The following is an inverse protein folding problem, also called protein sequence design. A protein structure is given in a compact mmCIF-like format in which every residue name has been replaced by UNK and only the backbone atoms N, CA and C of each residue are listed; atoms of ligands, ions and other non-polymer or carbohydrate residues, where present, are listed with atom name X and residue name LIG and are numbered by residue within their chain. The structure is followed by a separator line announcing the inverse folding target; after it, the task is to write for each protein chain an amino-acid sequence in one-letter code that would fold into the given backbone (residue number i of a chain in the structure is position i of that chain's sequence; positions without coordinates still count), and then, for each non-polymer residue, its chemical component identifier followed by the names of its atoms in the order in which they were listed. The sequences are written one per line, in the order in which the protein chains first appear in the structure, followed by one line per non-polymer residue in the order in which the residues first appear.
data_IF_231583322107
#
_entry.id   IF_231583322107
#
_cell.length_a   1.000
_cell.length_b   1.000
_cell.length_c   1.000
_cell.angle_alpha   90.00
_cell.angle_beta   90.00
_cell.angle_gamma   90.00
#
_symmetry.space_group_name_H-M   'P 1'
#
loop_
_entity.id
_entity.type
_entity.pdbx_description
1 polymer ?
#
# COMPACT_ATOMS: atom_id res chain seq x y z
N UNK A 1 8.37 13.80 -19.62
CA UNK A 1 9.78 14.13 -19.00
C UNK A 1 10.54 12.93 -18.07
N UNK A 2 12.12 13.47 -18.35
CA UNK A 2 12.68 12.62 -17.33
C UNK A 2 12.43 12.15 -15.79
N UNK A 3 11.77 13.56 -15.31
CA UNK A 3 10.78 13.72 -13.98
C UNK A 3 9.94 12.65 -13.88
N UNK A 4 8.96 12.56 -14.53
CA UNK A 4 7.59 11.59 -15.10
C UNK A 4 8.13 10.16 -15.24
N UNK A 5 9.65 9.73 -15.43
CA UNK A 5 9.96 8.42 -15.46
C UNK A 5 10.43 7.87 -14.02
N UNK A 6 11.40 8.76 -13.35
CA UNK A 6 11.78 8.52 -11.89
C UNK A 6 10.31 8.18 -11.21
N UNK A 7 9.17 9.41 -11.21
CA UNK A 7 8.21 9.53 -10.11
C UNK A 7 7.50 7.86 -10.82
N UNK A 8 7.55 7.82 -11.69
CA UNK A 8 6.69 6.62 -12.23
C UNK A 8 7.50 5.20 -11.94
N UNK A 9 8.80 5.31 -11.86
CA UNK A 9 9.64 3.92 -11.52
C UNK A 9 9.64 3.88 -9.35
N UNK A 10 9.09 4.94 -9.09
CA UNK A 10 9.03 4.92 -7.44
C UNK A 10 7.54 4.50 -7.07
N UNK A 11 6.31 4.79 -8.48
CA UNK A 11 5.02 4.07 -7.87
C UNK A 11 5.29 2.99 -8.21
N UNK A 12 6.47 2.14 -9.10
CA UNK A 12 6.56 0.72 -9.25
C UNK A 12 6.77 0.08 -8.34
N UNK A 13 8.13 0.66 -7.59
CA UNK A 13 8.47 0.16 -6.02
C UNK A 13 7.18 -0.01 -5.07
N UNK A 14 6.49 0.94 -5.21
CA UNK A 14 5.39 1.33 -3.80
C UNK A 14 3.88 0.21 -4.45
N UNK A 15 3.72 -0.37 -5.36
CA UNK A 15 2.76 -1.15 -5.47
C UNK A 15 3.56 -2.75 -5.54
N UNK A 16 4.97 -2.74 -5.87
CA UNK A 16 5.10 -3.67 -5.53
C UNK A 16 5.26 -3.85 -3.79
N UNK A 17 5.41 -3.40 -2.82
CA UNK A 17 5.23 -3.24 -1.90
C UNK A 17 4.05 -3.25 -1.24
N UNK A 18 2.86 -3.00 -1.36
CA UNK A 18 1.69 -3.17 -1.62
C UNK A 18 0.99 -4.51 -2.02
N UNK A 19 1.53 -4.95 -2.64
CA UNK A 19 1.52 -6.56 -3.22
C UNK A 19 1.87 -7.46 -2.63
N UNK A 20 3.01 -7.10 -1.54
CA UNK A 20 4.24 -7.90 -0.70
C UNK A 20 3.05 -7.86 0.39
N UNK A 21 2.70 -6.44 0.92
CA UNK A 21 1.89 -6.25 2.28
C UNK A 21 0.21 -7.23 2.10
N UNK A 22 -0.15 -7.24 0.98
CA UNK A 22 -1.28 -7.97 0.66
C UNK A 22 -1.29 -9.44 1.25
N UNK A 23 -0.12 -9.89 0.36
CA UNK A 23 0.16 -11.36 0.62
C UNK A 23 1.15 -11.48 1.74
N UNK A 24 1.29 -10.84 2.69
CA UNK A 24 1.68 -11.35 4.05
C UNK A 24 0.26 -11.47 5.34
N UNK A 25 -0.10 -10.25 4.89
CA UNK A 25 -1.97 -10.19 5.57
C UNK A 25 -2.49 -11.57 5.31
N UNK A 26 -2.97 -11.81 4.12
CA UNK A 26 -3.43 -13.39 3.94
C UNK A 26 -2.96 -14.66 4.27
N UNK A 27 -1.45 -14.29 4.65
CA UNK A 27 -0.66 -15.40 5.07
C UNK A 27 -0.88 -15.73 6.88
N UNK A 28 -1.08 -14.14 7.08
CA UNK A 28 -1.27 -14.24 8.99
C UNK A 28 -3.42 -14.51 8.93
N UNK A 29 -3.54 -14.07 7.96
CA UNK A 29 -4.72 -14.41 8.29
C UNK A 29 -5.01 -15.98 8.04
N UNK A 30 -4.62 -16.70 6.80
CA UNK A 30 -4.31 -17.94 7.23
C UNK A 30 -3.95 -19.10 8.78
N UNK A 31 -3.17 -18.07 9.33
CA UNK A 31 -2.93 -18.38 10.88
C UNK A 31 -3.32 -18.18 12.15
N UNK A 32 -4.41 -17.06 11.78
CA UNK A 32 -4.35 -16.53 12.86
C UNK A 32 -6.45 -15.90 12.68
N UNK A 33 -6.77 -16.42 11.87
CA UNK A 33 -8.29 -16.03 10.92
C UNK A 33 -8.83 -14.49 11.38
N UNK A 34 -7.72 -13.79 11.07
CA UNK A 34 -8.03 -12.10 11.19
C UNK A 34 -7.33 -11.19 10.61
N UNK A 35 -7.69 -10.67 9.89
CA UNK A 35 -6.49 -9.75 9.37
C UNK A 35 -6.16 -8.63 10.51
N UNK A 36 -4.51 -8.12 10.72
CA UNK A 36 -4.14 -6.58 11.49
C UNK A 36 -3.53 -5.76 10.61
N UNK A 37 -3.83 -4.51 11.85
CA UNK A 37 -3.28 -3.65 10.84
C UNK A 37 -1.17 -2.89 11.66
N UNK A 38 -0.86 -4.16 10.71
CA UNK A 38 0.66 -4.11 10.89
C UNK A 38 0.81 -4.43 9.16
N UNK A 39 2.21 -3.41 8.61
CA UNK A 39 1.98 -3.75 7.26
C UNK A 39 3.64 -5.07 7.35
N UNK A 40 3.91 -5.34 8.43
CA UNK A 40 5.13 -6.07 8.05
C UNK A 40 4.29 -7.70 9.18
N UNK A 41 2.91 -7.89 9.20
CA UNK A 41 2.73 -8.61 9.75
C UNK A 41 3.15 -9.84 10.63
N UNK A 42 4.20 -10.65 9.60
CA UNK A 42 5.25 -11.56 9.76
C UNK A 42 6.13 -11.30 10.71
N UNK A 43 6.65 -10.15 11.12
CA UNK A 43 7.43 -9.93 11.61
C UNK A 43 7.40 -10.09 13.29
N UNK A 44 8.15 -10.76 13.68
CA UNK A 44 7.41 -11.09 15.14
C UNK A 44 8.04 -10.11 16.64
N UNK A 45 7.81 -9.82 17.13
CA UNK A 45 5.63 -9.50 17.20
C UNK A 45 5.19 -9.16 16.24
N UNK A 46 3.99 -9.74 15.74
CA UNK A 46 3.00 -8.60 15.08
C UNK A 46 2.85 -7.51 15.84
N UNK A 47 2.55 -6.15 15.51
CA UNK A 47 2.03 -5.24 16.59
C UNK A 47 1.53 -4.42 15.65
N UNK A 48 0.02 -3.59 16.12
CA UNK A 48 -0.66 -2.66 15.93
C UNK A 48 -0.24 -1.70 15.21
N UNK A 49 -0.66 -0.70 14.29
CA UNK A 49 0.32 0.38 13.70
C UNK A 49 1.02 0.45 13.19
N UNK A 50 1.85 -0.55 12.78
CA UNK A 50 3.27 -0.58 11.92
C UNK A 50 3.49 -0.44 10.74
N UNK A 51 4.11 0.61 10.38
CA UNK A 51 4.20 1.23 9.23
C UNK A 51 5.33 0.54 8.51
N UNK A 52 5.22 0.34 7.14
CA UNK A 52 6.59 -0.24 5.86
C UNK A 52 6.98 0.74 5.09
N UNK A 53 8.56 1.09 5.14
CA UNK A 53 8.92 2.09 4.02
C UNK A 53 9.45 1.36 2.98
N UNK A 54 9.13 2.11 1.56
CA UNK A 54 9.58 1.39 0.31
C UNK A 54 10.87 1.46 0.10
N UNK A 55 12.29 0.69 -0.30
CA UNK A 55 13.82 1.04 -0.05
C UNK A 55 14.41 2.19 -0.46
N UNK A 56 13.27 3.17 -1.09
CA UNK A 56 13.77 4.09 -1.41
C UNK A 56 13.39 5.79 -0.37
N UNK A 57 12.70 4.72 0.34
CA UNK A 57 12.29 5.78 2.00
C UNK A 57 11.27 6.69 1.40
N UNK A 58 10.35 6.84 -0.10
CA UNK A 58 9.51 7.97 -0.89
C UNK A 58 8.21 7.24 -0.81
N UNK A 59 8.20 6.53 0.20
CA UNK A 59 6.35 5.62 0.22
C UNK A 59 6.50 5.46 1.70
N UNK A 60 5.25 5.44 2.49
CA UNK A 60 5.19 4.78 3.41
C UNK A 60 3.97 3.61 3.11
N UNK A 61 3.55 2.57 3.94
CA UNK A 61 2.97 1.68 3.86
C UNK A 61 2.17 1.24 5.12
N UNK A 62 0.49 1.77 5.23
CA UNK A 62 -0.10 1.80 6.16
C UNK A 62 -1.25 0.27 5.65
N UNK A 63 -1.52 0.14 7.01
CA UNK A 63 -3.04 -1.44 6.80
C UNK A 63 -4.08 -1.09 7.63
N UNK A 64 -5.00 -0.43 7.43
CA UNK A 64 -5.88 0.06 8.24
C UNK A 64 -7.79 -1.41 7.46
N UNK A 65 -8.54 -0.76 8.23
CA UNK A 65 -10.10 -1.43 8.11
C UNK A 65 -10.10 -0.75 6.85
N UNK A 66 -10.64 -1.72 5.99
CA UNK A 66 -11.96 -1.36 5.22
C UNK A 66 -13.06 -0.44 5.11
N UNK A 67 -13.62 0.78 4.64
CA UNK A 67 -14.26 1.47 4.91
C UNK A 67 -15.73 0.75 5.26
N UNK A 68 -16.51 -0.07 4.94
CA UNK A 68 -17.54 -1.04 5.01
C UNK A 68 -17.34 -2.00 5.85
N UNK A 69 -15.93 -2.35 5.80
CA UNK A 69 -15.75 -3.78 7.09
C UNK A 69 -14.86 -3.44 8.02
N UNK A 70 -15.12 -4.88 8.53
CA UNK A 70 -14.17 -4.86 9.93
C UNK A 70 -12.70 -5.42 9.59
N UNK A 71 -11.50 -4.30 10.40
CA UNK A 71 -9.95 -5.19 10.14
C UNK A 71 -9.67 -6.99 10.06
N UNK A 72 -10.69 -7.40 11.05
CA UNK A 72 -10.51 -9.17 11.12
C UNK A 72 -10.53 -9.65 10.03
N UNK A 73 -11.73 -8.92 9.04
CA UNK A 73 -12.51 -9.57 8.10
C UNK A 73 -11.69 -8.64 6.16
N UNK A 74 -11.57 -7.89 6.51
CA UNK A 74 -10.95 -6.52 5.66
C UNK A 74 -9.83 -6.07 5.83
N UNK A 75 -8.97 -5.67 5.12
CA UNK A 75 -7.76 -4.53 4.77
C UNK A 75 -7.99 -4.12 3.96
N UNK A 76 -7.49 -2.42 3.86
CA UNK A 76 -6.84 -1.93 2.67
C UNK A 76 -5.39 -1.41 3.12
N UNK A 77 -4.79 -1.85 2.37
CA UNK A 77 -3.20 -1.68 2.52
C UNK A 77 -2.92 -0.10 1.61
N UNK A 78 -2.00 1.26 1.97
CA UNK A 78 -2.45 2.22 1.36
C UNK A 78 -0.73 2.95 1.55
N UNK A 79 -0.62 3.19 0.01
CA UNK A 79 1.19 3.27 -0.42
C UNK A 79 0.94 5.33 0.34
N UNK A 80 1.63 5.81 0.87
CA UNK A 80 1.48 7.35 1.17
C UNK A 80 2.71 8.15 0.60
N UNK A 81 2.83 9.29 -0.28
CA UNK A 81 4.40 9.30 -0.94
C UNK A 81 4.83 10.38 0.05
N UNK A 82 6.50 10.57 0.27
CA UNK A 82 7.08 11.20 0.99
C UNK A 82 7.93 11.56 0.07
N UNK A 83 7.94 12.96 1.00
CA UNK A 83 9.57 13.76 0.14
C UNK A 83 9.22 14.26 -1.25
N UNK A 84 10.19 13.65 -1.98
CA UNK A 84 9.98 14.30 -3.39
C UNK A 84 8.93 13.61 -4.38
N UNK A 85 8.96 12.70 -3.75
CA UNK A 85 7.51 11.68 -4.42
C UNK A 85 6.13 12.70 -3.99
N UNK A 86 5.97 13.54 -3.32
CA UNK A 86 4.65 14.04 -2.85
C UNK A 86 4.80 15.12 -4.26
N UNK A 87 5.20 15.57 -5.18
CA UNK A 87 5.31 15.90 -6.63
C UNK A 87 4.50 15.17 -7.60
N UNK A 88 4.18 13.88 -7.16
CA UNK A 88 3.24 13.48 -8.32
C UNK A 88 1.96 13.49 -7.77
N UNK A 89 1.50 13.55 -9.22
CA UNK A 89 -0.23 13.68 -9.32
C UNK A 89 -0.55 12.12 -8.95
N UNK A 90 -0.66 10.79 -8.77
CA UNK A 90 -0.77 10.19 -8.01
C UNK A 90 -0.11 10.19 -6.47
N UNK A 91 -0.78 10.90 -5.78
CA UNK A 91 -0.83 11.12 -3.87
C UNK A 91 -1.06 10.22 -3.36
N UNK A 92 -1.98 9.11 -4.12
CA UNK A 92 -2.42 7.71 -2.56
C UNK A 92 -2.43 6.51 -3.99
N UNK A 93 -1.88 5.35 -3.43
CA UNK A 93 -1.83 4.40 -4.17
C UNK A 93 -2.77 2.91 -3.42
N UNK A 94 -3.67 2.15 -3.51
CA UNK A 94 -4.03 1.19 -2.34
C UNK A 94 -4.42 -0.01 -2.73
N UNK A 95 -4.25 -0.75 -2.07
CA UNK A 95 -5.01 -2.69 -2.39
C UNK A 95 -5.89 -2.79 -1.53
N UNK A 96 -7.20 -3.56 -1.62
CA UNK A 96 -7.81 -4.29 -0.53
C UNK A 96 -7.41 -5.78 -0.50
N UNK A 97 -7.92 -6.40 1.01
CA UNK A 97 -8.30 -7.33 0.45
C UNK A 97 -8.64 -8.60 -0.48
N UNK A 98 -9.43 -8.01 -0.95
CA UNK A 98 -10.44 -8.67 -2.49
C UNK A 98 -9.49 -8.16 -3.66
N UNK A 99 -8.46 -7.17 -3.52
CA UNK A 99 -7.34 -7.07 -4.84
C UNK A 99 -7.94 -5.93 -5.57
N UNK A 100 -8.48 -5.41 -4.86
CA UNK A 100 -9.24 -4.11 -5.95
C UNK A 100 -8.15 -2.50 -5.58
N UNK A 101 -7.88 -2.28 -6.38
CA UNK A 101 -6.82 -1.23 -6.71
C UNK A 101 -7.43 -0.16 -6.17
N UNK A 102 -6.82 0.81 -5.85
CA UNK A 102 -7.36 2.61 -5.69
C UNK A 102 -6.35 3.26 -5.99
N UNK A 103 -6.28 4.64 -6.32
CA UNK A 103 -5.68 6.00 -7.04
C UNK A 103 -6.22 7.33 -6.19
N UNK A 104 -5.70 8.27 -5.27
CA UNK A 104 -6.22 9.40 -5.35
C UNK A 104 -4.92 10.57 -5.92
N UNK A 105 -5.33 11.68 -6.10
CA UNK A 105 -4.31 12.80 -6.47
C UNK A 105 -5.08 13.47 -7.83
N UNK A 106 -4.07 14.02 -8.29
CA UNK A 106 -4.56 15.08 -9.80
C UNK A 106 -5.08 14.23 -10.69
N UNK A 107 -3.86 12.88 -10.96
CA UNK A 107 -3.82 12.22 -11.62
C UNK A 107 -4.65 10.64 -11.23
N UNK A 108 -5.98 11.12 -10.67
CA UNK A 108 -6.74 9.91 -9.81
C UNK A 108 -7.06 8.82 -10.83
N UNK A 109 -7.20 8.57 -12.15
CA UNK A 109 -7.16 7.64 -13.22
C UNK A 109 -6.46 6.24 -13.00
N UNK A 110 -7.33 5.63 -12.46
CA UNK A 110 -6.21 4.01 -11.93
C UNK A 110 -5.43 3.54 -13.11
N UNK A 111 -6.19 4.12 -14.15
CA UNK A 111 -4.90 3.26 -15.63
C UNK A 111 -3.55 4.31 -15.42
N UNK A 112 -3.80 5.75 -14.92
CA UNK A 112 -2.36 6.38 -15.11
C UNK A 112 -1.69 6.19 -13.81
N UNK A 113 -2.33 6.08 -12.46
CA UNK A 113 -1.81 5.67 -11.08
C UNK A 113 -1.23 3.77 -11.09
N UNK A 114 -1.99 3.10 -11.91
CA UNK A 114 -1.73 1.87 -11.79
C UNK A 114 -1.14 1.09 -12.88
N UNK A 115 -1.66 1.13 -14.19
CA UNK A 115 -1.13 0.27 -15.26
C UNK A 115 0.37 0.40 -15.83
N UNK A 116 1.32 1.10 -15.07
CA UNK A 116 2.81 1.26 -15.40
C UNK A 116 3.74 0.99 -14.38
#
# INVERSE_FOLDING_TARGET
SYRDVVLSSRRAEAKSMLLVVSSDQERYFSRFNRYIDDSSPLNSPASAGREKHTTSGLYTISADACADGHLDFCFVATATPLGSQSADGCTSLSIDSRGVRGAKGSLSDLNECWAH
#
